data_IF_468017725275
#
_entry.id   IF_468017725275
#
_cell.length_a   1.000
_cell.length_b   1.000
_cell.length_c   1.000
_cell.angle_alpha   90.00
_cell.angle_beta   90.00
_cell.angle_gamma   90.00
#
_symmetry.space_group_name_H-M   'P 1'
#
loop_
_entity.id
_entity.type
_entity.pdbx_description
1 polymer ?
#
# COMPACT_ATOMS: atom_id res chain seq x y z
N UNK A 1 6.73 -16.21 -8.65
CA UNK A 1 5.87 -16.36 -9.15
C UNK A 1 5.53 -15.12 -9.74
N UNK A 2 4.45 -15.25 -10.81
CA UNK A 2 3.87 -14.00 -11.23
C UNK A 2 2.81 -13.53 -10.54
N UNK A 3 2.67 -12.15 -10.28
CA UNK A 3 1.57 -11.83 -9.52
C UNK A 3 0.65 -11.11 -10.43
N UNK A 4 -0.73 -11.66 -10.62
CA UNK A 4 -1.77 -11.01 -11.54
C UNK A 4 -2.06 -9.50 -11.18
N UNK A 5 -2.04 -8.39 -12.10
CA UNK A 5 -1.92 -7.23 -11.83
C UNK A 5 -3.40 -6.77 -11.32
N UNK A 6 -3.58 -6.52 -10.10
CA UNK A 6 -4.85 -6.32 -9.62
C UNK A 6 -4.99 -5.10 -9.07
N UNK A 7 -6.34 -4.43 -9.08
CA UNK A 7 -6.14 -3.16 -8.45
C UNK A 7 -6.62 -3.11 -7.28
N UNK A 8 -6.39 -2.46 -5.71
CA UNK A 8 -6.72 -2.58 -4.50
C UNK A 8 -8.19 -1.92 -4.43
N UNK A 9 -8.70 -0.94 -5.65
CA UNK A 9 -10.01 -0.16 -5.50
C UNK A 9 -11.62 -1.26 -5.81
N UNK A 10 -10.86 -2.43 -7.00
CA UNK A 10 -11.81 -3.80 -6.93
C UNK A 10 -11.97 -4.54 -5.09
N UNK A 11 -10.90 -4.50 -4.61
CA UNK A 11 -11.36 -5.41 -3.31
C UNK A 11 -11.38 -4.58 -1.98
N UNK A 12 -12.56 -3.65 -2.44
CA UNK A 12 -13.01 -2.70 -1.23
C UNK A 12 -14.19 -2.28 -1.45
N UNK A 13 -15.26 -2.19 -0.32
CA UNK A 13 -16.45 -1.43 -0.72
C UNK A 13 -16.22 0.03 -1.48
N UNK A 14 -16.39 0.59 -1.94
CA UNK A 14 -16.53 1.77 -2.67
C UNK A 14 -17.94 2.20 -2.47
N UNK A 15 -18.92 2.27 -2.00
CA UNK A 15 -20.35 2.48 -2.03
C UNK A 15 -20.70 4.12 -1.69
N UNK A 16 -19.76 4.61 -0.37
CA UNK A 16 -19.89 5.48 -0.05
C UNK A 16 -18.56 6.64 -0.22
N UNK A 17 -17.44 6.42 -0.44
CA UNK A 17 -16.20 6.63 -0.86
C UNK A 17 -16.00 7.12 -2.09
N UNK A 18 -17.24 5.99 -3.40
CA UNK A 18 -16.96 6.89 -4.75
C UNK A 18 -17.77 8.01 -5.03
N UNK A 19 -18.82 8.37 -4.12
CA UNK A 19 -20.39 8.88 -3.99
C UNK A 19 -19.20 11.07 -3.37
N UNK A 20 -18.26 10.83 -2.85
CA UNK A 20 -17.49 11.97 -1.89
C UNK A 20 -17.00 12.79 -3.22
N UNK A 21 -17.44 14.18 -2.73
CA UNK A 21 -17.01 14.93 -3.66
C UNK A 21 -15.47 15.53 -3.22
N UNK A 22 -14.81 16.12 -4.00
CA UNK A 22 -13.22 16.81 -3.83
C UNK A 22 -13.34 17.53 -2.03
N UNK A 23 -14.06 18.13 -2.05
CA UNK A 23 -14.31 19.21 -0.49
C UNK A 23 -14.23 18.38 0.83
N UNK A 24 -15.28 17.09 0.50
CA UNK A 24 -15.69 16.28 1.63
C UNK A 24 -14.25 14.61 1.77
N UNK A 25 -12.86 15.04 0.77
CA UNK A 25 -12.13 13.96 0.28
C UNK A 25 -10.68 15.10 0.91
N UNK A 26 -10.49 16.23 0.24
CA UNK A 26 -9.44 16.91 0.58
C UNK A 26 -9.64 18.29 1.55
N UNK A 27 -8.71 18.14 2.92
CA UNK A 27 -8.68 19.10 3.63
C UNK A 27 -8.09 20.25 3.21
N UNK A 28 -6.76 20.41 2.22
CA UNK A 28 -5.80 21.03 1.43
C UNK A 28 -4.70 21.09 0.95
N UNK A 29 -4.17 21.57 0.30
CA UNK A 29 -3.18 21.20 -0.53
C UNK A 29 -2.14 22.23 -0.51
N UNK A 30 -1.13 22.10 0.27
CA UNK A 30 -0.12 22.66 0.09
C UNK A 30 1.50 22.29 0.10
N UNK A 31 2.33 23.23 -1.11
CA UNK A 31 3.12 23.28 -1.78
C UNK A 31 3.65 21.46 -2.41
N UNK A 32 2.66 21.29 -2.76
CA UNK A 32 1.84 19.71 -3.30
C UNK A 32 2.16 18.60 -2.69
N UNK A 33 1.70 18.93 -1.42
CA UNK A 33 1.21 17.67 -0.44
C UNK A 33 -0.29 17.82 -0.25
N UNK A 34 -1.29 16.53 -0.28
CA UNK A 34 -2.59 17.50 0.19
C UNK A 34 -2.87 16.53 1.50
N UNK A 35 -3.48 17.27 1.98
CA UNK A 35 -4.44 16.79 3.54
C UNK A 35 -5.48 16.16 3.20
N UNK A 36 -5.74 15.57 3.65
CA UNK A 36 -7.36 14.85 4.03
C UNK A 36 -8.20 15.02 5.44
N UNK A 37 -9.47 14.78 4.78
CA UNK A 37 -10.55 14.99 5.76
C UNK A 37 -10.14 13.98 6.80
N UNK A 38 -11.40 14.39 8.17
CA UNK A 38 -10.90 13.14 8.91
C UNK A 38 -12.08 12.25 8.33
N UNK A 39 -13.59 12.42 8.05
CA UNK A 39 -14.13 11.52 7.58
C UNK A 39 -13.93 10.99 6.33
N UNK A 40 -13.18 11.72 5.23
CA UNK A 40 -13.02 10.52 4.29
C UNK A 40 -11.86 9.49 4.82
N UNK A 41 -10.90 10.04 5.57
CA UNK A 41 -10.11 8.77 6.32
C UNK A 41 -10.95 7.98 7.54
N UNK A 42 -12.25 7.94 7.88
CA UNK A 42 -12.37 6.89 8.19
C UNK A 42 -13.25 6.05 7.51
N UNK A 43 -14.07 7.00 6.31
CA UNK A 43 -14.69 6.17 5.59
C UNK A 43 -13.73 5.49 4.62
N UNK A 44 -12.46 5.86 4.39
CA UNK A 44 -11.66 4.61 3.33
C UNK A 44 -11.10 4.05 4.64
N UNK A 45 -10.87 3.95 5.98
CA UNK A 45 -10.61 3.13 6.62
C UNK A 45 -11.76 1.90 6.75
N UNK A 46 -12.70 1.89 6.47
CA UNK A 46 -14.11 1.10 6.57
C UNK A 46 -13.94 0.47 5.61
N UNK A 47 -13.77 1.09 4.21
CA UNK A 47 -14.08 0.25 2.76
C UNK A 47 -12.90 -0.79 2.98
N UNK A 48 -11.62 -0.76 3.57
CA UNK A 48 -10.48 -1.55 3.74
C UNK A 48 -10.64 -2.97 4.90
N UNK A 49 -11.79 -2.92 5.22
CA UNK A 49 -12.23 -3.99 6.49
C UNK A 49 -11.17 -3.36 7.52
N UNK A 50 -11.06 -2.36 7.90
CA UNK A 50 -9.90 -1.89 9.08
C UNK A 50 -9.00 -2.16 9.21
N UNK A 51 -8.19 -2.89 7.69
CA UNK A 51 -7.35 -3.40 7.64
C UNK A 51 -6.09 -2.70 6.94
N UNK A 52 -4.83 -3.04 6.55
CA UNK A 52 -3.95 -2.54 5.85
C UNK A 52 -3.98 -3.36 4.76
N UNK A 53 -4.10 -2.64 3.14
CA UNK A 53 -4.50 -2.89 1.72
C UNK A 53 -3.35 -3.91 1.87
N UNK A 54 -1.51 -3.80 2.07
CA UNK A 54 -0.98 -4.34 1.45
C UNK A 54 -0.83 -5.80 2.88
N UNK A 55 -0.63 -5.25 3.76
CA UNK A 55 -0.12 -6.52 4.78
C UNK A 55 -0.97 -7.19 5.08
N UNK A 56 -2.52 -6.45 5.24
CA UNK A 56 -3.70 -7.21 5.93
C UNK A 56 -3.78 -7.03 7.47
N UNK A 57 -2.82 -7.06 8.53
CA UNK A 57 -2.80 -6.36 10.02
C UNK A 57 -3.95 -5.75 9.86
N UNK A 58 -4.37 -5.03 11.03
CA UNK A 58 -5.69 -4.54 11.93
C UNK A 58 -5.02 -3.51 12.07
N UNK A 59 -5.93 -2.27 11.69
CA UNK A 59 -5.78 -1.03 12.00
C UNK A 59 -7.02 -0.90 12.73
N UNK A 60 -6.31 -1.33 14.51
CA UNK A 60 -7.55 -0.69 15.39
C UNK A 60 -8.21 0.58 15.60
N UNK A 61 -7.24 1.66 15.05
CA UNK A 61 -7.94 3.14 14.91
C UNK A 61 -7.10 3.65 13.48
N UNK A 62 -8.35 4.73 13.20
CA UNK A 62 -7.81 5.72 12.10
C UNK A 62 -6.76 6.23 12.17
N UNK A 63 -6.18 6.15 13.45
CA UNK A 63 -5.33 7.00 13.86
C UNK A 63 -4.10 5.99 13.67
N UNK A 64 -3.81 4.74 13.21
CA UNK A 64 -2.86 3.67 12.36
C UNK A 64 -2.64 3.71 11.37
N UNK A 65 -3.80 4.06 10.61
CA UNK A 65 -3.85 3.99 9.34
C UNK A 65 -3.21 5.49 8.58
N UNK A 66 -2.64 5.27 7.45
CA UNK A 66 -2.21 5.79 6.78
C UNK A 66 -2.37 6.38 5.22
N UNK A 67 -2.78 7.46 4.96
CA UNK A 67 -3.54 7.14 3.71
C UNK A 67 -2.37 7.44 2.51
N UNK A 68 -1.95 5.89 1.70
CA UNK A 68 -1.06 6.11 0.21
C UNK A 68 -1.65 6.01 -0.82
N UNK A 69 -0.94 6.43 -1.93
CA UNK A 69 -1.57 6.17 -3.06
C UNK A 69 -0.84 5.27 -3.68
N UNK A 70 -1.62 4.10 -4.56
CA UNK A 70 -1.25 2.83 -4.77
C UNK A 70 0.00 3.08 -5.95
N UNK A 71 -0.48 3.97 -7.15
CA UNK A 71 0.14 4.30 -7.91
C UNK A 71 0.89 5.51 -7.71
N UNK A 72 2.50 5.73 -7.48
CA UNK A 72 2.82 7.23 -6.61
C UNK A 72 3.09 8.33 -7.43
N UNK A 73 2.66 9.34 -6.48
CA UNK A 73 2.23 10.44 -7.52
C UNK A 73 3.56 11.24 -8.57
N UNK A 74 4.18 10.89 -8.31
CA UNK A 74 5.68 11.35 -9.64
C UNK A 74 5.49 10.50 -10.72
N UNK A 75 4.35 9.60 -10.99
CA UNK A 75 4.23 9.15 -12.07
C UNK A 75 2.94 9.07 -12.97
N UNK A 76 2.04 9.57 -11.99
CA UNK A 76 0.82 9.99 -12.33
C UNK A 76 0.02 11.31 -12.19
N UNK A 77 0.31 11.88 -11.04
CA UNK A 77 -0.29 12.99 -10.01
C UNK A 77 -1.54 12.87 -10.04
N UNK A 78 -1.42 11.96 -9.69
CA UNK A 78 -3.18 10.92 -9.57
C UNK A 78 -3.78 11.20 -8.18
N UNK A 79 -4.61 12.03 -7.62
CA UNK A 79 -5.07 12.03 -6.35
C UNK A 79 -6.66 11.44 -6.20
N UNK A 80 -7.54 10.75 -7.24
CA UNK A 80 -8.56 9.66 -7.51
C UNK A 80 -8.66 8.94 -6.37
N UNK A 81 -10.13 9.09 -5.59
CA UNK A 81 -10.49 8.01 -4.83
C UNK A 81 -9.37 6.64 -5.21
N UNK A 82 -9.87 6.14 -6.26
CA UNK A 82 -9.38 4.77 -7.09
C UNK A 82 -8.07 4.44 -6.79
N UNK A 83 -7.35 5.59 -6.29
CA UNK A 83 -5.89 5.88 -6.25
C UNK A 83 -5.20 5.86 -5.06
N UNK A 84 -6.47 5.75 -3.97
CA UNK A 84 -5.83 6.15 -2.55
C UNK A 84 -6.30 4.77 -1.69
N UNK A 85 -5.05 4.66 -0.90
CA UNK A 85 -6.02 2.81 0.32
C UNK A 85 -5.26 3.59 1.76
N UNK A 86 -5.72 2.37 2.18
CA UNK A 86 -5.77 2.44 3.55
C UNK A 86 -4.14 1.47 3.80
N UNK A 87 -3.45 1.92 4.14
CA UNK A 87 -1.89 1.45 5.05
C UNK A 87 -1.65 1.54 6.31
N UNK A 88 -0.54 0.36 6.78
CA UNK A 88 -0.41 1.07 8.10
C UNK A 88 0.86 1.96 8.03
N UNK A 89 1.50 2.50 8.98
CA UNK A 89 2.63 3.32 8.92
C UNK A 89 4.30 2.11 8.07
N UNK A 90 4.05 1.11 8.71
CA UNK A 90 5.16 0.55 8.47
C UNK A 90 4.77 0.28 6.52
N UNK A 91 4.40 -0.42 6.11
CA UNK A 91 4.07 -0.89 4.72
C UNK A 91 4.23 0.58 3.64
N UNK A 92 3.14 1.68 4.42
CA UNK A 92 3.54 2.75 3.50
C UNK A 92 4.89 3.43 3.78
N UNK A 93 5.75 3.49 4.44
CA UNK A 93 7.37 3.46 4.85
C UNK A 93 8.14 3.02 4.09
N UNK A 94 7.82 1.66 4.01
CA UNK A 94 8.61 1.07 3.01
C UNK A 94 8.22 1.17 1.52
N UNK A 95 7.14 1.32 1.15
CA UNK A 95 6.82 1.64 -0.17
C UNK A 95 7.10 2.94 -0.14
N UNK A 96 6.99 3.87 0.10
CA UNK A 96 7.51 5.09 -0.21
C UNK A 96 7.58 5.29 -1.84
N UNK A 97 8.30 5.73 -2.66
CA UNK A 97 8.28 5.89 -4.00
C UNK A 97 8.19 4.99 -4.68
N UNK A 98 8.64 3.58 -4.18
CA UNK A 98 8.88 2.45 -5.43
C UNK A 98 7.38 2.19 -5.86
N UNK A 99 7.85 1.22 -7.02
CA UNK A 99 6.46 0.73 -8.00
C UNK A 99 5.74 -0.58 -7.10
N UNK A 100 5.01 -1.36 -7.35
CA UNK A 100 4.41 -2.35 -6.60
C UNK A 100 5.49 -3.65 -7.25
N UNK A 101 6.14 -3.85 -7.56
CA UNK A 101 7.11 -5.19 -7.68
C UNK A 101 8.54 -4.88 -6.60
N UNK A 102 8.63 -3.79 -6.88
CA UNK A 102 9.84 -3.67 -5.56
C UNK A 102 9.44 -3.11 -4.20
N UNK A 103 7.98 -2.67 -4.27
CA UNK A 103 8.02 -2.27 -2.86
C UNK A 103 7.25 -4.12 -2.27
N UNK A 104 6.95 -5.09 -3.08
CA UNK A 104 6.54 -6.63 -2.59
C UNK A 104 8.21 -6.93 -1.81
N UNK A 105 9.18 -7.10 -3.29
CA UNK A 105 10.04 -7.40 -2.82
C UNK A 105 10.42 -6.84 -1.48
N UNK A 106 10.66 -5.44 -0.97
CA UNK A 106 11.40 -4.92 0.44
C UNK A 106 10.53 -5.02 1.73
N UNK A 107 9.30 -5.79 0.92
CA UNK A 107 8.13 -6.14 1.82
C UNK A 107 8.60 -7.62 2.37
N UNK A 108 9.16 -7.94 1.78
CA UNK A 108 9.64 -9.76 1.94
C UNK A 108 10.87 -9.91 2.66
N UNK A 109 11.78 -8.71 2.20
CA UNK A 109 13.04 -8.69 2.96
C UNK A 109 12.57 -8.08 4.84
N UNK A 110 11.67 -7.65 4.35
CA UNK A 110 10.91 -6.95 6.10
C UNK A 110 10.63 -7.73 6.57
N UNK A 111 9.87 -8.73 6.14
CA UNK A 111 9.50 -10.04 7.00
C UNK A 111 10.77 -10.90 6.81
N UNK A 112 11.35 -11.19 6.51
CA UNK A 112 12.56 -12.39 6.64
C UNK A 112 13.53 -11.62 8.27
N UNK A 113 14.12 -12.83 7.66
CA UNK A 113 15.67 -13.10 8.82
C UNK A 113 16.19 -12.03 8.74
N UNK A 114 16.37 -11.18 7.97
CA UNK A 114 17.18 -10.02 7.27
C UNK A 114 17.17 -8.45 7.24
N UNK A 115 15.60 -8.54 8.18
CA UNK A 115 15.32 -7.06 8.33
C UNK A 115 16.00 -6.17 9.28
N UNK A 116 16.28 -5.65 9.03
CA UNK A 116 18.14 -4.66 9.38
C UNK A 116 19.02 -4.90 10.04
N UNK A 117 19.18 -6.09 8.74
CA UNK A 117 20.76 -6.65 8.41
C UNK A 117 20.95 -6.34 7.23
N UNK A 118 20.04 -6.05 6.39
CA UNK A 118 20.31 -5.44 5.09
C UNK A 118 19.43 -4.81 4.24
N UNK A 119 19.92 -3.98 3.15
CA UNK A 119 18.97 -3.00 2.81
C UNK A 119 18.38 -3.98 1.62
N UNK A 120 16.95 -3.55 0.93
CA UNK A 120 16.22 -4.34 0.41
C UNK A 120 17.27 -4.38 -1.59
N UNK A 121 18.22 -2.86 -1.38
CA UNK A 121 18.85 -2.83 -2.80
C UNK A 121 19.62 -3.84 -3.03
N UNK A 122 20.56 -4.06 -1.53
CA UNK A 122 22.08 -4.76 -1.33
C UNK A 122 21.39 -6.57 -1.54
N UNK A 123 20.40 -6.65 -0.88
CA UNK A 123 19.62 -7.83 -0.83
C UNK A 123 19.36 -7.97 -2.81
N UNK A 124 18.70 -7.48 -3.59
CA UNK A 124 18.28 -7.32 -4.77
C UNK A 124 20.13 -7.95 -5.51
N UNK A 125 20.55 -6.65 -5.33
CA UNK A 125 22.34 -7.30 -5.85
C UNK A 125 22.95 -8.28 -5.77
N UNK A 126 22.66 -9.20 -4.40
CA UNK A 126 23.05 -10.22 -4.09
C UNK A 126 22.50 -11.63 -4.81
N UNK A 127 21.10 -11.29 -4.81
CA UNK A 127 20.20 -12.10 -5.98
C UNK A 127 20.89 -12.14 -7.57
N UNK A 128 20.96 -10.99 -7.94
CA UNK A 128 21.15 -10.55 -9.33
C UNK A 128 22.92 -11.67 -9.14
N UNK A 129 23.23 -11.56 -8.67
CA UNK A 129 25.31 -12.33 -8.55
C UNK A 129 24.37 -13.78 -8.28
N UNK A 130 23.31 -13.92 -8.09
CA UNK A 130 23.47 -15.55 -7.88
C UNK A 130 23.42 -16.25 -6.25
N UNK A 131 23.70 -15.42 -5.58
CA UNK A 131 22.87 -15.47 -4.23
C UNK A 131 22.25 -15.99 -3.88
N UNK A 132 21.68 -16.82 -3.23
CA UNK A 132 20.27 -17.09 -2.52
C UNK A 132 19.75 -16.68 -1.12
N UNK A 133 18.96 -15.88 -0.75
CA UNK A 133 18.66 -15.60 -0.25
C UNK A 133 17.34 -16.25 0.66
N UNK A 134 16.95 -16.12 2.11
CA UNK A 134 15.51 -16.94 2.66
C UNK A 134 14.61 -15.64 2.43
N UNK A 135 14.22 -15.12 1.52
CA UNK A 135 13.19 -14.31 0.94
C UNK A 135 12.37 -14.48 0.29
N UNK A 136 11.20 -14.63 0.84
CA UNK A 136 9.84 -14.86 0.15
C UNK A 136 8.38 -13.44 -0.20
N UNK A 137 8.41 -13.79 -1.11
CA UNK A 137 7.39 -12.84 -1.57
C UNK A 137 5.95 -13.25 -1.43
N UNK A 138 4.86 -12.59 -0.95
CA UNK A 138 3.70 -12.65 -0.52
C UNK A 138 2.97 -11.96 -1.37
N UNK A 139 1.39 -12.61 -1.70
CA UNK A 139 0.42 -11.72 -2.34
C UNK A 139 -0.02 -10.02 -1.28
N UNK A 140 -0.38 -9.24 -2.30
CA UNK A 140 -0.95 -8.59 -0.65
C UNK A 140 -2.05 -8.69 -0.42
N UNK A 141 -2.65 -7.92 0.56
CA UNK A 141 -3.75 -8.53 1.30
C UNK A 141 -5.25 -8.01 0.28
N UNK A 142 -4.91 -6.99 -0.34
CA UNK A 142 -5.97 -6.66 -1.23
C UNK A 142 -6.11 -7.72 -2.92
N UNK A 143 -5.03 -8.13 -2.92
CA UNK A 143 -4.88 -9.61 -3.97
C UNK A 143 -5.56 -10.98 -3.45
N UNK A 144 -5.33 -11.18 -2.36
CA UNK A 144 -5.88 -11.88 -1.72
C UNK A 144 -7.13 -12.06 -1.68
N UNK A 145 -7.79 -11.22 -1.28
CA UNK A 145 -9.93 -10.94 -1.21
C UNK A 145 -9.83 -10.95 -2.99
N UNK A 146 -9.33 -10.73 -4.16
CA UNK A 146 -9.62 -10.96 -5.12
C UNK A 146 -8.96 -11.93 -5.85
N UNK A 147 -9.15 -13.19 -5.19
CA UNK A 147 -8.50 -14.79 -5.63
C UNK A 147 -7.21 -14.59 -6.40
N UNK A 148 -6.28 -13.39 -5.50
CA UNK A 148 -4.52 -13.66 -5.73
C UNK A 148 -4.44 -14.95 -4.83
N UNK A 149 -3.43 -15.91 -5.73
CA UNK A 149 -2.60 -16.80 -5.33
C UNK A 149 -2.50 -17.21 -4.13
N UNK A 150 -2.69 -17.72 -2.79
CA UNK A 150 -2.40 -18.00 -1.57
C UNK A 150 -1.34 -18.26 -1.26
#
# INVERSE_FOLDING_TARGET
MSFKAMHPNQARDNSIISQMSQNEIIKKIEKGSVSFTGHFRHELWKSHHKKCAYCGIDLESVSDMRIDHFIPKYKVLDNSVENLISSCKRCNSIKGKSDMDYFRFSLAVSNSVLYGIILPNVAKKLLDIGIELPIVEKPFYFETLLGGAK
#
